data_IF_218570594832
#
_entry.id   IF_218570594832
#
_cell.length_a   1.000
_cell.length_b   1.000
_cell.length_c   1.000
_cell.angle_alpha   90.00
_cell.angle_beta   90.00
_cell.angle_gamma   90.00
#
_symmetry.space_group_name_H-M   'P 1'
#
loop_
_entity.id
_entity.type
_entity.pdbx_description
1 polymer ?
#
# COMPACT_ATOMS: atom_id res chain seq x y z
N UNK A 1 -4.39 18.17 14.17
CA UNK A 1 -5.39 17.15 14.05
C UNK A 1 -4.99 16.19 12.55
N UNK A 2 -5.10 14.89 12.92
CA UNK A 2 -4.93 13.91 11.41
C UNK A 2 -5.52 14.72 10.41
N UNK A 3 -4.38 14.23 9.27
CA UNK A 3 -4.65 14.67 7.90
C UNK A 3 -4.84 13.55 7.26
N UNK A 4 -6.02 13.10 6.39
CA UNK A 4 -6.98 11.64 5.72
C UNK A 4 -6.62 11.78 4.29
N UNK A 5 -5.75 11.12 3.53
CA UNK A 5 -6.08 11.17 2.01
C UNK A 5 -6.69 10.01 1.51
N UNK A 6 -8.13 10.10 1.15
CA UNK A 6 -8.58 8.89 0.47
C UNK A 6 -8.58 8.53 -0.69
N UNK A 7 -8.26 7.75 -1.79
CA UNK A 7 -8.57 7.51 -2.87
C UNK A 7 -9.26 5.87 -3.16
N UNK A 8 -10.51 5.88 -3.88
CA UNK A 8 -10.97 4.71 -4.98
C UNK A 8 -10.08 4.69 -6.68
N UNK A 9 -10.65 3.97 -7.22
CA UNK A 9 -10.56 3.63 -8.49
C UNK A 9 -9.65 4.45 -9.26
N UNK A 10 -8.37 3.82 -8.29
CA UNK A 10 -6.98 4.71 -9.09
C UNK A 10 -6.52 3.68 -10.35
N UNK A 11 -7.18 2.50 -10.78
CA UNK A 11 -7.24 2.21 -12.26
C UNK A 11 -5.72 2.14 -12.42
N UNK A 12 -4.48 2.18 -12.07
CA UNK A 12 -3.41 2.23 -12.32
C UNK A 12 -2.92 3.28 -12.78
N UNK A 13 -3.40 4.85 -11.95
CA UNK A 13 -2.90 5.93 -11.82
C UNK A 13 -1.77 6.50 -11.09
N UNK A 14 -0.70 6.06 -10.75
CA UNK A 14 -0.02 6.08 -9.40
C UNK A 14 0.38 7.65 -9.44
N UNK A 15 0.67 7.85 -10.40
CA UNK A 15 1.78 8.45 -10.53
C UNK A 15 0.49 9.85 -10.49
N UNK A 16 -0.80 10.36 -10.40
CA UNK A 16 -2.15 11.05 -9.71
C UNK A 16 -1.63 10.64 -8.43
N UNK A 17 -2.04 9.54 -7.82
CA UNK A 17 -2.10 9.15 -6.50
C UNK A 17 -0.69 9.76 -5.41
N UNK A 18 0.68 9.67 -6.26
CA UNK A 18 1.74 9.69 -5.37
C UNK A 18 1.97 11.37 -5.79
N UNK A 19 1.83 12.08 -6.79
CA UNK A 19 1.48 13.68 -6.64
C UNK A 19 0.48 14.52 -5.59
N UNK A 20 -0.39 13.79 -5.28
CA UNK A 20 -1.44 14.06 -4.26
C UNK A 20 -1.10 14.18 -2.85
N UNK A 21 0.08 13.33 -2.36
CA UNK A 21 0.26 12.63 -1.52
C UNK A 21 1.26 13.71 -0.94
N UNK A 22 1.27 14.86 -0.47
CA UNK A 22 2.15 16.17 -0.32
C UNK A 22 2.45 15.87 1.76
N UNK A 23 3.61 16.39 1.75
CA UNK A 23 4.01 16.54 3.81
C UNK A 23 3.16 17.27 4.45
N UNK A 24 3.04 16.60 5.42
CA UNK A 24 1.71 16.57 6.11
C UNK A 24 0.70 15.91 6.17
N UNK A 25 0.37 15.24 5.70
CA UNK A 25 -0.72 13.60 5.55
C UNK A 25 -0.11 12.89 6.09
N UNK A 26 -1.04 12.40 7.39
CA UNK A 26 -0.79 11.22 8.49
C UNK A 26 -1.09 9.80 7.49
N UNK A 27 -2.03 9.86 7.27
CA UNK A 27 -2.54 8.80 6.47
C UNK A 27 -3.25 8.58 4.73
N UNK A 28 -3.06 7.99 4.41
CA UNK A 28 -3.64 7.42 2.83
C UNK A 28 -4.50 6.24 3.18
N UNK A 29 -5.25 6.40 2.86
CA UNK A 29 -6.84 4.97 2.48
C UNK A 29 -6.81 5.00 0.83
N UNK A 30 -6.74 3.14 0.60
CA UNK A 30 -6.86 3.00 -0.77
C UNK A 30 -8.40 2.14 -0.94
N UNK A 31 -8.99 2.26 -0.77
CA UNK A 31 -10.57 1.64 -1.03
C UNK A 31 -10.81 0.77 -2.21
N UNK A 32 -9.92 0.53 -2.65
CA UNK A 32 -10.19 -0.52 -3.95
C UNK A 32 -10.26 -0.10 -5.41
N UNK A 33 -10.06 -1.21 -6.60
CA UNK A 33 -9.84 -0.91 -8.00
C UNK A 33 -8.74 -0.30 -8.16
N UNK A 34 -7.79 -0.35 -7.42
CA UNK A 34 -6.35 0.05 -7.99
C UNK A 34 -5.72 -0.94 -9.40
N UNK A 35 -6.55 -1.71 -9.52
CA UNK A 35 -5.78 -2.47 -10.22
C UNK A 35 -5.24 -2.27 -11.78
N UNK A 36 -3.90 -3.31 -12.17
CA UNK A 36 -3.29 -2.79 -13.06
C UNK A 36 -3.72 -2.91 -14.35
N UNK A 37 -4.38 -1.61 -14.98
CA UNK A 37 -4.75 -0.87 -16.62
C UNK A 37 -3.42 -1.09 -17.05
N UNK A 38 -3.37 -0.88 -18.33
CA UNK A 38 -2.78 -0.57 -18.76
C UNK A 38 -1.88 0.77 -18.92
N UNK A 39 -0.76 0.63 -18.68
CA UNK A 39 0.28 1.74 -17.78
C UNK A 39 -0.16 2.92 -18.73
N UNK A 40 -0.88 4.00 -18.22
CA UNK A 40 -0.98 5.30 -19.39
C UNK A 40 0.74 6.48 -18.98
N UNK A 41 1.66 5.86 -18.13
CA UNK A 41 2.23 6.33 -17.37
C UNK A 41 3.22 6.33 -16.72
N UNK A 42 4.79 6.72 -16.97
CA UNK A 42 6.37 5.66 -16.87
C UNK A 42 6.57 6.01 -15.50
N UNK A 43 6.31 5.29 -14.54
CA UNK A 43 6.51 5.61 -12.89
C UNK A 43 8.14 6.20 -13.01
N UNK A 44 9.19 5.55 -14.12
CA UNK A 44 10.81 5.65 -14.19
C UNK A 44 10.84 7.09 -14.03
N UNK A 45 9.69 7.67 -14.59
CA UNK A 45 9.85 9.67 -14.83
C UNK A 45 9.69 9.91 -13.67
N UNK A 46 8.81 9.54 -12.39
CA UNK A 46 8.85 10.25 -11.26
C UNK A 46 10.00 10.61 -10.44
N UNK A 47 10.59 12.25 -9.76
CA UNK A 47 11.97 11.99 -8.85
C UNK A 47 12.26 10.96 -8.22
N UNK A 48 13.41 10.38 -8.33
CA UNK A 48 14.01 9.63 -6.98
C UNK A 48 13.30 10.58 -5.86
N UNK A 49 12.79 9.50 -5.16
CA UNK A 49 11.50 10.42 -4.52
C UNK A 49 12.07 11.05 -3.02
N UNK A 50 11.15 12.51 -2.72
CA UNK A 50 10.98 13.66 -1.56
C UNK A 50 10.70 12.03 -0.22
N UNK A 51 11.29 12.10 0.72
CA UNK A 51 10.66 11.58 1.78
C UNK A 51 9.57 11.96 2.33
N UNK A 52 8.18 11.57 2.23
CA UNK A 52 7.28 11.85 3.65
C UNK A 52 7.48 11.67 4.51
N UNK A 53 7.06 12.06 5.70
CA UNK A 53 6.97 11.54 7.19
C UNK A 53 5.19 10.91 6.87
N UNK A 54 4.92 9.72 5.90
CA UNK A 54 3.75 9.18 5.89
C UNK A 54 3.66 8.03 6.94
N UNK A 55 3.14 8.24 8.03
CA UNK A 55 2.82 7.06 8.84
C UNK A 55 1.80 6.15 8.55
N UNK A 56 1.27 5.64 7.57
CA UNK A 56 0.27 4.48 7.39
C UNK A 56 -0.26 4.91 5.56
N UNK A 57 -0.07 3.65 5.09
CA UNK A 57 -0.78 3.25 3.97
C UNK A 57 -1.92 2.37 3.95
N UNK A 58 -2.63 2.77 3.33
CA UNK A 58 -3.65 1.12 3.51
C UNK A 58 -4.14 0.92 1.99
N UNK A 59 -4.40 0.29 1.62
CA UNK A 59 -4.43 -0.73 0.33
C UNK A 59 -5.69 -1.47 0.26
N UNK A 60 -6.14 -2.43 -0.62
CA UNK A 60 -7.10 -3.49 -0.40
C UNK A 60 -6.24 -4.67 -1.36
N UNK A 61 -5.52 -4.27 -2.41
CA UNK A 61 -4.16 -5.73 -2.65
C UNK A 61 -3.23 -5.50 -1.95
N UNK A 62 -2.03 -6.43 -1.52
CA UNK A 62 -0.74 -6.71 -0.89
C UNK A 62 -0.21 -6.16 -2.31
N UNK A 63 1.52 -5.85 -1.82
CA UNK A 63 2.26 -5.57 -2.49
C UNK A 63 2.60 -6.90 -2.97
N UNK A 64 3.09 -6.64 -4.33
CA UNK A 64 3.73 -8.28 -4.73
C UNK A 64 5.14 -8.59 -4.13
N UNK A 65 5.57 -9.23 -3.05
CA UNK A 65 6.39 -9.75 -2.22
C UNK A 65 5.96 -11.06 -1.94
N UNK A 66 7.12 -11.60 -1.81
CA UNK A 66 7.27 -13.32 -1.88
C UNK A 66 6.51 -13.70 0.08
N UNK A 67 6.91 -13.01 1.23
CA UNK A 67 6.32 -12.90 2.53
C UNK A 67 4.88 -12.55 2.18
N UNK A 68 4.26 -12.11 1.24
CA UNK A 68 2.42 -11.93 1.22
C UNK A 68 2.19 -13.42 0.79
N UNK A 69 2.66 -13.71 -0.66
CA UNK A 69 2.16 -14.23 -1.61
C UNK A 69 2.56 -15.94 -1.39
N UNK A 70 3.46 -16.31 -1.36
CA UNK A 70 4.00 -17.64 -0.94
C UNK A 70 4.35 -18.10 -2.54
N UNK A 71 3.99 -19.46 -2.58
CA UNK A 71 4.32 -19.88 -3.97
C UNK A 71 2.48 -19.44 -5.41
N UNK A 72 2.34 -18.58 -4.57
CA UNK A 72 0.99 -18.63 -5.35
C UNK A 72 1.04 -17.10 -6.30
N UNK A 73 2.21 -16.52 -5.78
CA UNK A 73 1.96 -14.85 -6.46
C UNK A 73 1.17 -14.04 -6.52
N UNK A 74 0.95 -14.05 -5.42
CA UNK A 74 -0.46 -12.88 -4.94
C UNK A 74 -0.34 -11.19 -5.49
N UNK A 75 -0.74 -10.34 -5.15
CA UNK A 75 -0.55 -9.01 -5.09
C UNK A 75 -0.10 -8.09 -6.36
N UNK A 76 0.06 -7.07 -6.20
CA UNK A 76 0.25 -5.73 -7.51
C UNK A 76 1.75 -5.24 -7.02
N UNK A 77 2.43 -5.33 -8.43
CA UNK A 77 3.94 -4.81 -8.75
C UNK A 77 3.39 -3.44 -8.68
N UNK A 78 2.57 -2.67 -8.74
CA UNK A 78 2.33 -1.07 -8.91
C UNK A 78 2.08 -0.74 -7.46
N UNK A 79 1.55 -1.50 -6.30
CA UNK A 79 1.75 -1.40 -5.05
C UNK A 79 2.59 -1.40 -4.83
N UNK A 80 3.59 -2.96 -5.04
CA UNK A 80 5.17 -3.16 -4.54
C UNK A 80 5.98 -1.26 -5.02
N UNK A 81 6.04 -0.93 -5.83
CA UNK A 81 6.63 0.37 -6.26
C UNK A 81 6.17 1.55 -5.63
N UNK A 82 5.28 1.74 -5.27
CA UNK A 82 4.67 2.92 -4.69
C UNK A 82 5.07 2.53 -3.26
N UNK A 83 5.39 1.10 -2.21
CA UNK A 83 5.75 1.32 -1.32
C UNK A 83 7.09 1.33 -1.55
N UNK A 84 7.86 1.44 -2.11
CA UNK A 84 9.52 1.04 -2.44
C UNK A 84 9.71 3.02 -2.56
N UNK A 85 8.90 3.40 -3.38
CA UNK A 85 8.78 4.77 -3.65
C UNK A 85 8.47 5.98 -2.22
N UNK A 86 7.39 5.52 -1.79
CA UNK A 86 7.11 6.82 -0.54
C UNK A 86 7.55 6.37 0.49
N UNK A 87 7.68 4.75 0.62
CA UNK A 87 8.43 3.83 1.90
C UNK A 87 7.89 4.83 3.07
N UNK A 88 6.30 4.51 3.39
CA UNK A 88 6.08 4.57 4.80
C UNK A 88 5.98 3.98 5.54
N UNK A 89 5.84 4.52 6.85
CA UNK A 89 6.03 3.61 8.51
C UNK A 89 5.03 2.24 8.41
N UNK A 90 4.05 2.13 7.99
CA UNK A 90 3.11 0.83 7.85
C UNK A 90 2.78 0.92 6.38
N UNK A 91 2.26 -0.26 6.41
CA UNK A 91 1.34 -0.72 4.75
C UNK A 91 0.78 -1.99 4.97
N UNK A 92 -0.42 -1.40 5.22
CA UNK A 92 -1.28 -2.86 5.26
C UNK A 92 -2.05 -3.08 4.24
N UNK A 93 -2.72 -4.08 4.46
CA UNK A 93 -3.23 -4.90 3.00
C UNK A 93 -4.39 -5.86 3.30
N UNK A 94 -5.28 -6.02 2.69
CA UNK A 94 -6.47 -7.20 2.55
C UNK A 94 -5.75 -8.35 1.93
N UNK A 95 -7.43 -8.54 0.86
CA UNK A 95 -7.78 -9.17 -0.05
C UNK A 95 -6.88 -10.92 0.03
N UNK A 96 -5.56 -10.82 0.52
CA UNK A 96 -5.53 -12.66 0.77
C UNK A 96 -5.59 -13.55 1.93
N UNK A 97 -7.15 -12.92 2.76
CA UNK A 97 -7.61 -13.19 3.84
C UNK A 97 -6.92 -14.41 4.57
N UNK A 98 -4.90 -13.91 4.59
CA UNK A 98 -4.34 -14.42 5.77
C UNK A 98 -3.12 -13.17 6.36
N UNK A 99 -3.23 -13.93 7.49
CA UNK A 99 -2.12 -12.49 8.15
C UNK A 99 -0.95 -12.87 7.67
N UNK A 100 -0.27 -11.98 7.36
CA UNK A 100 1.22 -12.20 6.83
C UNK A 100 2.28 -10.63 7.40
N UNK A 101 3.51 -10.43 7.51
CA UNK A 101 3.95 -9.77 8.06
C UNK A 101 5.25 -9.86 7.09
N UNK A 102 5.64 -8.82 6.42
CA UNK A 102 7.08 -8.22 6.28
C UNK A 102 7.60 -7.30 6.07
N UNK A 103 8.67 -7.45 5.21
CA UNK A 103 9.43 -5.56 5.33
C UNK A 103 9.85 -5.13 3.71
N UNK A 104 9.45 -3.79 3.05
CA UNK A 104 9.85 -3.28 1.57
C UNK A 104 10.72 -2.27 2.14
N UNK A 105 12.43 -2.63 2.18
CA UNK A 105 12.95 -1.33 2.51
C UNK A 105 12.59 -1.07 3.81
N UNK A 106 12.27 0.31 4.63
CA UNK A 106 11.82 0.28 5.84
C UNK A 106 10.66 0.03 6.44
N UNK A 107 9.63 0.01 5.64
CA UNK A 107 8.38 -0.15 5.65
C UNK A 107 7.83 -1.35 6.63
N UNK A 108 7.31 -1.75 7.29
CA UNK A 108 6.23 -2.67 7.99
C UNK A 108 5.18 -2.69 7.20
N UNK A 109 5.49 -4.24 6.14
CA UNK A 109 3.94 -4.15 5.80
C UNK A 109 3.33 -5.76 5.96
N UNK A 110 2.26 -5.55 6.14
CA UNK A 110 1.29 -6.25 7.22
C UNK A 110 0.15 -6.60 6.44
N UNK A 111 -0.28 -7.99 6.02
CA UNK A 111 -1.52 -8.02 5.45
C UNK A 111 -2.44 -8.93 6.82
N UNK A 112 -3.55 -8.45 6.64
CA UNK A 112 -4.89 -8.51 7.13
C UNK A 112 -5.48 -9.76 6.99
N UNK A 113 -5.66 -10.58 7.65
CA UNK A 113 -6.98 -12.09 7.68
C UNK A 113 -8.36 -11.54 7.32
N UNK A 114 -9.05 -11.85 6.84
CA UNK A 114 -10.73 -12.03 6.86
C UNK A 114 -11.39 -12.51 8.17
N UNK A 115 -12.13 -11.68 8.57
CA UNK A 115 -12.98 -11.57 9.97
C UNK A 115 -13.32 -13.26 9.94
N UNK A 116 -14.14 -13.45 9.21
CA UNK A 116 -14.75 -14.85 8.96
C UNK A 116 -13.91 -16.22 8.92
N UNK A 117 -12.66 -15.82 8.35
CA UNK A 117 -11.51 -16.72 8.26
C UNK A 117 -10.67 -17.07 9.11
N UNK A 118 -10.37 -17.86 10.24
CA UNK A 118 -9.22 -17.78 11.56
C UNK A 118 -8.13 -17.26 11.41
N UNK A 119 -7.83 -16.27 11.85
CA UNK A 119 -6.87 -15.17 11.31
C UNK A 119 -6.74 -14.07 11.70
N UNK A 120 -5.47 -13.47 11.90
CA UNK A 120 -5.43 -11.72 12.84
C UNK A 120 -6.21 -11.06 11.77
N UNK A 121 -7.18 -10.78 12.17
CA UNK A 121 -7.90 -9.42 11.12
C UNK A 121 -8.03 -8.05 11.81
N UNK A 122 -7.56 -8.08 12.97
CA UNK A 122 -7.60 -6.49 13.16
C UNK A 122 -5.47 -6.11 13.64
N UNK A 123 -5.36 -4.90 13.43
CA UNK A 123 -3.95 -4.47 14.18
C UNK A 123 -4.14 -3.11 15.05
N UNK A 124 -3.81 -2.91 15.79
CA UNK A 124 -3.58 -1.61 17.01
C UNK A 124 -1.75 -0.95 16.65
N UNK A 125 -2.71 0.17 16.23
CA UNK A 125 -1.14 1.35 16.41
C UNK A 125 -1.50 2.29 17.37
N UNK A 126 -0.26 2.35 18.14
CA UNK A 126 -0.08 3.84 18.88
C UNK A 126 0.79 4.59 18.47
N UNK A 127 0.06 6.12 17.85
CA UNK A 127 0.25 6.78 16.88
C UNK A 127 0.24 8.34 17.66
#
# INVERSE_FOLDING_TARGET
MPKILIFGDVHGHLDTMIGAITPGIDFVLQVGDFGAYLPTGNLSALPSHRRTELGVLVTHEPSFAPQFTGDRKYGCAAIHDLIETIQPTFAFSGHIHKYAEGTIGRTKCIALGAVHYQGRSGYELEI
#
